data_IF_980700325574
#
_entry.id   IF_980700325574
#
_cell.length_a   1.000
_cell.length_b   1.000
_cell.length_c   1.000
_cell.angle_alpha   90.00
_cell.angle_beta   90.00
_cell.angle_gamma   90.00
#
_symmetry.space_group_name_H-M   'P 1'
#
loop_
_entity.id
_entity.type
_entity.pdbx_description
1 polymer ?
#
# COMPACT_ATOMS: atom_id res chain seq x y z
N UNK A 1 20.66 -0.57 13.96
CA UNK A 1 20.56 -1.88 13.63
C UNK A 1 19.32 -1.46 12.55
N UNK A 2 19.59 -1.98 11.04
CA UNK A 2 18.71 -1.75 10.20
C UNK A 2 17.48 -2.87 10.73
N UNK A 3 16.47 -2.64 10.52
CA UNK A 3 15.54 -3.99 10.77
C UNK A 3 14.59 -3.62 9.07
N UNK A 4 15.00 -5.50 8.97
CA UNK A 4 14.26 -5.75 7.09
C UNK A 4 13.20 -6.53 7.41
N UNK A 5 12.35 -6.60 7.01
CA UNK A 5 11.03 -7.62 6.36
C UNK A 5 10.64 -7.65 4.80
N UNK A 6 11.28 -9.06 4.41
CA UNK A 6 10.66 -9.01 3.43
C UNK A 6 9.49 -10.08 2.77
N UNK A 7 8.32 -9.57 1.74
CA UNK A 7 7.44 -10.63 1.26
C UNK A 7 7.35 -10.58 0.39
N UNK A 8 6.93 -12.05 -0.19
CA UNK A 8 6.13 -12.48 -1.78
C UNK A 8 5.10 -12.95 -1.79
N UNK A 9 4.85 -12.23 -2.54
CA UNK A 9 3.12 -13.43 -3.05
C UNK A 9 3.40 -14.65 -3.39
N UNK A 10 4.09 -14.85 -3.78
CA UNK A 10 4.28 -16.21 -4.21
C UNK A 10 4.40 -17.36 -3.31
N UNK A 11 4.31 -17.36 -2.10
CA UNK A 11 4.45 -17.58 -0.83
C UNK A 11 2.90 -18.07 -0.20
N UNK A 12 1.82 -17.31 -0.86
CA UNK A 12 0.30 -18.06 -0.22
C UNK A 12 -0.40 -18.25 -1.57
N UNK A 13 -1.24 -18.62 -1.09
CA UNK A 13 -1.87 -19.46 -2.17
C UNK A 13 -2.89 -18.61 -3.01
N UNK A 14 -2.80 -18.77 -4.06
CA UNK A 14 -2.79 -18.16 -5.75
C UNK A 14 -4.25 -17.24 -5.60
N UNK A 15 -5.19 -17.63 -4.79
CA UNK A 15 -6.74 -17.49 -4.43
C UNK A 15 -6.41 -15.96 -3.59
N UNK A 16 -5.67 -16.25 -2.72
CA UNK A 16 -5.48 -15.08 -1.26
C UNK A 16 -4.81 -14.31 -1.69
N UNK A 17 -4.23 -13.76 -2.71
CA UNK A 17 -2.74 -13.66 -2.50
C UNK A 17 -2.95 -11.56 -2.93
N UNK A 18 -4.17 -11.77 -3.35
CA UNK A 18 -4.47 -9.89 -3.41
C UNK A 18 -4.58 -9.54 -2.06
N UNK A 19 -5.73 -10.10 -1.22
CA UNK A 19 -6.11 -10.23 -0.30
C UNK A 19 -5.10 -9.98 1.26
N UNK A 20 -4.75 -11.06 0.69
CA UNK A 20 -3.11 -11.01 1.82
C UNK A 20 -2.19 -9.81 1.36
N UNK A 21 -2.14 -9.32 0.08
CA UNK A 21 -0.99 -8.03 -0.47
C UNK A 21 -2.04 -6.79 0.31
N UNK A 22 -2.96 -6.36 0.63
CA UNK A 22 -3.83 -5.54 1.05
C UNK A 22 -3.85 -5.55 3.02
N UNK A 23 -3.91 -6.75 3.49
CA UNK A 23 -3.50 -6.63 4.67
C UNK A 23 -1.88 -6.33 4.90
N UNK A 24 -1.27 -7.17 3.91
CA UNK A 24 0.30 -6.38 3.99
C UNK A 24 0.62 -4.74 3.61
N UNK A 25 0.22 -4.44 2.74
CA UNK A 25 0.12 -3.05 2.71
C UNK A 25 -0.89 -2.11 4.32
N UNK A 26 -1.91 -2.95 4.12
CA UNK A 26 -2.61 -2.48 5.46
C UNK A 26 -1.92 -2.11 6.48
N UNK A 27 -1.17 -2.97 7.30
CA UNK A 27 -0.09 -3.08 8.21
C UNK A 27 1.29 -2.00 8.05
N UNK A 28 1.88 -1.88 6.93
CA UNK A 28 3.09 -0.72 6.99
C UNK A 28 2.48 0.71 7.16
N UNK A 29 1.16 1.06 6.49
CA UNK A 29 1.23 2.57 6.71
C UNK A 29 -0.43 2.86 7.36
N UNK A 30 -1.54 1.83 6.74
CA UNK A 30 -2.95 2.41 7.11
C UNK A 30 -3.81 1.14 6.75
N UNK A 31 -5.13 0.59 6.84
CA UNK A 31 -5.73 -0.39 6.06
C UNK A 31 -6.87 0.55 4.99
N UNK A 32 -6.04 -0.46 3.62
CA UNK A 32 -6.76 -0.56 1.97
C UNK A 32 -7.70 -1.07 2.05
N UNK A 33 -8.11 -1.22 0.82
CA UNK A 33 -9.21 -1.57 0.54
C UNK A 33 -8.63 -1.72 -1.43
N UNK A 34 -7.71 -2.78 -1.42
CA UNK A 34 -7.48 -3.28 -2.99
C UNK A 34 -8.59 -4.08 -3.71
N UNK A 35 -8.55 -3.58 -5.29
CA UNK A 35 -9.08 -3.81 -6.64
C UNK A 35 -8.17 -4.09 -7.30
N UNK A 36 -8.13 -5.12 -8.12
CA UNK A 36 -7.42 -5.52 -9.82
C UNK A 36 -8.44 -6.26 -10.34
N UNK A 37 -8.54 -5.81 -11.73
CA UNK A 37 -8.68 -7.01 -12.88
C UNK A 37 -8.37 -8.22 -12.92
N UNK A 38 -7.35 -8.11 -12.66
CA UNK A 38 -5.78 -9.52 -12.28
C UNK A 38 -5.76 -10.20 -11.00
N UNK A 39 -6.76 -10.23 -10.08
CA UNK A 39 -6.77 -10.49 -8.92
C UNK A 39 -6.26 -11.56 -8.87
N UNK A 40 -6.75 -12.67 -9.50
CA UNK A 40 -6.06 -14.38 -9.25
C UNK A 40 -4.58 -14.51 -9.17
N UNK A 41 -3.58 -14.62 -8.72
CA UNK A 41 -2.01 -15.27 -8.54
C UNK A 41 -1.65 -13.58 -8.88
N UNK A 42 -1.79 -12.77 -8.18
CA UNK A 42 -1.55 -11.17 -7.85
C UNK A 42 -0.34 -11.47 -7.69
N UNK A 43 1.03 -11.11 -8.51
CA UNK A 43 1.98 -10.81 -8.27
C UNK A 43 2.60 -9.60 -7.16
N UNK A 44 3.27 -9.52 -5.90
CA UNK A 44 3.53 -8.48 -5.33
C UNK A 44 4.61 -9.11 -4.62
N UNK A 45 5.49 -8.06 -4.45
CA UNK A 45 6.69 -8.46 -3.64
C UNK A 45 6.88 -7.20 -2.81
N UNK A 46 7.43 -6.82 -1.54
CA UNK A 46 7.19 -5.64 -0.49
C UNK A 46 8.55 -5.78 0.24
N UNK A 47 9.39 -5.19 0.47
CA UNK A 47 10.39 -5.13 1.59
C UNK A 47 10.45 -3.82 2.45
N UNK A 48 10.03 -4.24 3.73
CA UNK A 48 10.02 -3.10 4.86
C UNK A 48 10.87 -2.49 5.20
N UNK A 49 11.36 -1.63 5.39
CA UNK A 49 13.13 -1.33 6.24
C UNK A 49 12.97 0.31 7.19
N UNK A 50 12.94 -0.76 7.71
CA UNK A 50 12.58 0.54 9.16
C UNK A 50 13.80 1.60 9.67
N UNK A 51 13.57 2.34 9.48
CA UNK A 51 14.84 3.47 9.82
C UNK A 51 14.58 4.77 11.26
N UNK A 52 13.39 3.69 11.95
CA UNK A 52 13.05 4.52 12.99
C UNK A 52 11.78 5.71 13.03
N UNK A 53 11.52 6.86 12.36
CA UNK A 53 10.79 7.75 12.23
C UNK A 53 10.04 7.83 10.52
N UNK A 54 10.66 6.80 10.07
CA UNK A 54 10.25 6.95 9.16
C UNK A 54 10.38 5.71 8.37
N UNK A 55 9.31 4.75 7.53
CA UNK A 55 9.28 3.69 6.61
C UNK A 55 9.73 3.39 5.60
N UNK A 56 10.69 3.16 4.81
CA UNK A 56 11.10 3.15 3.26
C UNK A 56 10.17 1.37 2.79
N UNK A 57 9.33 1.43 2.32
CA UNK A 57 9.26 0.14 1.77
C UNK A 57 8.69 -0.02 -0.13
N UNK A 58 10.08 -0.16 -0.66
CA UNK A 58 10.47 -0.85 -1.77
C UNK A 58 9.39 -1.77 -2.33
N UNK A 59 8.14 -1.60 -3.20
CA UNK A 59 7.25 -2.74 -3.66
C UNK A 59 6.85 -2.84 -4.84
N UNK A 60 7.11 -4.38 -5.81
CA UNK A 60 6.37 -4.51 -6.85
C UNK A 60 5.79 -5.18 -7.27
N UNK A 61 4.43 -4.30 -7.25
CA UNK A 61 2.66 -5.28 -8.03
C UNK A 61 2.62 -5.12 -9.41
N UNK A 62 1.32 -5.65 -9.40
CA UNK A 62 0.74 -5.65 -11.16
C UNK A 62 -0.26 -4.30 -10.45
N UNK A 63 -1.16 -3.24 -11.96
CA UNK A 63 -1.96 -2.69 -11.87
C UNK A 63 -3.53 -2.65 -10.82
N UNK A 64 -3.19 -2.00 -9.85
CA UNK A 64 -4.51 -2.27 -8.70
C UNK A 64 -5.00 -1.10 -8.71
N UNK A 65 -6.34 -0.94 -7.86
CA UNK A 65 -7.14 0.46 -7.59
C UNK A 65 -7.02 0.05 -5.65
N UNK A 66 -5.98 1.38 -5.13
CA UNK A 66 -6.09 1.24 -3.63
C UNK A 66 -7.00 2.11 -3.43
N UNK A 67 -7.64 1.94 -2.34
CA UNK A 67 -8.82 2.95 -1.91
C UNK A 67 -8.62 2.81 0.10
N UNK A 68 -9.14 4.07 0.32
CA UNK A 68 -8.85 4.67 1.59
C UNK A 68 -10.30 5.15 1.98
N UNK A 69 -11.92 4.41 1.88
CA UNK A 69 -12.63 4.68 2.33
C UNK A 69 -12.71 5.39 4.07
N UNK A 70 -14.09 6.25 4.24
CA UNK A 70 -14.29 6.64 5.24
C UNK A 70 -14.43 5.81 6.64
N UNK A 71 -14.86 4.44 6.43
CA UNK A 71 -14.82 3.15 7.21
C UNK A 71 -13.63 2.91 7.57
N UNK A 72 -12.61 2.91 6.95
CA UNK A 72 -11.22 2.20 7.00
C UNK A 72 -10.07 3.53 7.75
N UNK A 73 -10.85 5.09 7.65
CA UNK A 73 -10.19 5.84 7.76
C UNK A 73 -10.75 5.72 9.62
N UNK A 74 -11.83 5.78 9.67
CA UNK A 74 -12.30 6.14 11.04
C UNK A 74 -12.01 4.56 12.05
N UNK A 75 -11.80 3.92 10.95
CA UNK A 75 -10.71 2.26 11.67
C UNK A 75 -8.86 2.39 12.30
N UNK A 76 -8.63 3.57 11.74
CA UNK A 76 -7.26 3.51 11.52
C UNK A 76 -6.43 5.20 10.79
N UNK A 77 -6.73 6.13 11.51
CA UNK A 77 -6.12 6.85 10.84
C UNK A 77 -4.37 7.47 11.63
N UNK A 78 -3.32 6.28 11.55
CA UNK A 78 -2.07 7.48 11.85
C UNK A 78 -1.47 8.46 11.85
N UNK A 79 -1.85 9.39 11.43
CA UNK A 79 -1.80 10.48 10.56
C UNK A 79 -0.04 10.71 10.13
N UNK A 80 0.38 9.47 9.73
CA UNK A 80 1.49 9.66 9.05
C UNK A 80 1.41 10.05 7.32
N UNK A 81 2.32 11.08 7.24
CA UNK A 81 2.17 11.21 5.62
C UNK A 81 3.29 10.62 4.59
N UNK A 82 2.22 9.23 3.86
CA UNK A 82 2.47 8.60 2.96
C UNK A 82 2.79 8.83 1.63
N UNK A 83 3.88 9.09 1.12
CA UNK A 83 5.06 9.28 -0.29
C UNK A 83 4.84 7.90 -1.21
N UNK A 84 4.59 7.89 -2.31
CA UNK A 84 4.82 6.88 -3.52
C UNK A 84 5.57 7.78 -4.31
N UNK A 85 7.13 6.84 -4.69
CA UNK A 85 7.45 7.29 -6.05
C UNK A 85 7.89 5.80 -6.80
N UNK A 86 7.21 6.16 -8.32
CA UNK A 86 7.31 5.07 -9.07
C UNK A 86 8.40 5.36 -9.84
N UNK A 87 9.20 4.01 -10.27
CA UNK A 87 11.17 3.61 -10.19
C UNK A 87 11.16 2.97 -11.77
N UNK A 88 9.90 2.22 -11.69
CA UNK A 88 9.93 1.23 -12.59
C UNK A 88 8.30 1.14 -13.61
N UNK A 89 7.92 1.92 -14.39
CA UNK A 89 6.90 1.48 -14.55
C UNK A 89 6.41 1.73 -16.20
N UNK A 90 5.89 -0.48 -16.23
CA UNK A 90 4.97 -0.03 -17.69
C UNK A 90 4.28 1.05 -18.18
N UNK A 91 4.07 1.86 -19.23
CA UNK A 91 2.91 2.45 -19.57
C UNK A 91 1.69 1.90 -19.32
N UNK A 92 0.90 2.35 -18.03
CA UNK A 92 -0.32 1.82 -17.58
C UNK A 92 -0.98 3.25 -16.83
N UNK A 93 -1.53 3.81 -17.14
CA UNK A 93 -2.00 5.56 -16.85
C UNK A 93 -1.97 5.51 -15.47
N UNK A 94 -1.34 6.40 -14.15
CA UNK A 94 -1.47 6.11 -12.82
C UNK A 94 -2.17 7.36 -12.64
N UNK A 95 -3.01 7.02 -12.04
CA UNK A 95 -4.45 8.14 -11.79
C UNK A 95 -4.65 8.17 -10.08
N UNK A 96 -3.43 8.59 -9.51
CA UNK A 96 -3.97 9.32 -7.97
C UNK A 96 -4.55 10.56 -7.75
N UNK A 97 -6.28 10.32 -7.51
CA UNK A 97 -6.42 11.59 -7.22
C UNK A 97 -5.61 11.84 -5.59
N UNK A 98 -5.09 13.17 -5.43
CA UNK A 98 -4.95 14.06 -4.55
C UNK A 98 -5.73 14.19 -3.88
N UNK A 99 -5.70 13.77 -2.41
CA UNK A 99 -6.06 14.20 -1.22
C UNK A 99 -5.55 15.91 -1.51
N UNK A 100 -6.65 16.86 -1.43
CA UNK A 100 -6.22 18.04 -1.38
C UNK A 100 -5.92 17.93 0.01
N UNK A 101 -4.75 18.57 -0.02
CA UNK A 101 -4.26 18.87 1.71
C UNK A 101 -5.57 19.87 2.63
N UNK A 102 -5.81 19.02 3.22
CA UNK A 102 -7.34 20.11 3.81
C UNK A 102 -6.52 20.58 4.61
N UNK A 103 -6.60 22.23 4.62
CA UNK A 103 -6.34 22.96 5.22
C UNK A 103 -7.92 22.59 6.83
N UNK A 104 -6.96 21.93 7.96
CA UNK A 104 -7.97 21.94 8.56
C UNK A 104 -8.18 23.67 9.34
N UNK A 105 -9.72 23.88 9.82
CA UNK A 105 -9.99 24.93 10.46
C UNK A 105 -9.61 24.17 12.07
N UNK A 106 -8.83 24.94 12.87
CA UNK A 106 -8.99 24.71 14.12
C UNK A 106 -10.70 24.57 15.18
N UNK A 107 -11.40 24.22 15.65
CA UNK A 107 -11.74 24.30 16.62
C UNK A 107 -11.04 24.56 17.78
#
# INVERSE_FOLDING_TARGET
MLNETVFRSGEVPTADRLAYWAERVGRTHAPVRMTSDRAHGFPATQRVLDLGAVSVWPATFRQLVIRRTPKLIRRSDPELFHLSLLVDITPTEYRSRAAAAGTSPRC
#
